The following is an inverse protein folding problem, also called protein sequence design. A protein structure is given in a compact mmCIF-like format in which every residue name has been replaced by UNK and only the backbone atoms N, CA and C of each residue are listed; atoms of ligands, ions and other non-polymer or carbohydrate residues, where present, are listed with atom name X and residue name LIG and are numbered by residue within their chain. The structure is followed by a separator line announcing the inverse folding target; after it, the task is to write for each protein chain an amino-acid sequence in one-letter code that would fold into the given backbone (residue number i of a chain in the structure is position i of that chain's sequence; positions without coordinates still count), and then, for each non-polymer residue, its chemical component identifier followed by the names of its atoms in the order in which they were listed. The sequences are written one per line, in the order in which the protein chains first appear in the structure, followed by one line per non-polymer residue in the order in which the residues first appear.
data_IF_155619766807
#
_entry.id   IF_155619766807
#
_cell.length_a   1.000
_cell.length_b   1.000
_cell.length_c   1.000
_cell.angle_alpha   90.00
_cell.angle_beta   90.00
_cell.angle_gamma   90.00
#
_symmetry.space_group_name_H-M   'P 1'
#
loop_
_entity.id
_entity.type
_entity.pdbx_description
1 polymer ?
#
# COMPACT_ATOMS: atom_id res chain seq x y z
N UNK A 1 12.26 3.23 8.42
CA UNK A 1 13.72 2.74 8.06
C UNK A 1 13.05 1.78 6.79
N UNK A 2 13.86 2.46 5.57
CA UNK A 2 13.47 0.92 4.51
C UNK A 2 13.71 -0.44 4.75
N UNK A 3 12.52 -1.12 4.68
CA UNK A 3 12.73 -2.28 4.84
C UNK A 3 14.35 -2.85 4.06
N UNK A 4 15.08 -3.76 5.24
CA UNK A 4 16.35 -4.28 5.03
C UNK A 4 16.10 -5.37 3.79
N UNK A 5 16.51 -6.01 2.74
CA UNK A 5 16.61 -7.19 2.33
C UNK A 5 15.79 -8.06 2.83
N UNK A 6 15.83 -8.32 4.00
CA UNK A 6 15.83 -9.69 4.85
C UNK A 6 14.55 -9.39 5.23
N UNK A 7 13.89 -8.44 5.67
CA UNK A 7 12.45 -7.70 5.88
C UNK A 7 11.94 -7.34 4.70
N UNK A 8 12.14 -7.69 3.50
CA UNK A 8 11.60 -7.57 2.09
C UNK A 8 11.31 -9.12 1.89
N UNK A 9 11.87 -10.18 2.26
CA UNK A 9 12.64 -11.27 1.66
C UNK A 9 11.23 -12.32 2.54
N UNK A 10 10.90 -11.57 4.29
CA UNK A 10 10.18 -11.92 5.15
C UNK A 10 8.59 -11.50 4.74
N UNK A 11 8.43 -10.49 4.12
CA UNK A 11 7.04 -9.90 2.83
C UNK A 11 7.02 -10.46 2.27
N UNK A 12 7.58 -11.02 1.57
CA UNK A 12 7.50 -11.59 -0.01
C UNK A 12 7.15 -13.50 0.36
N UNK A 13 7.78 -13.95 1.66
CA UNK A 13 7.29 -15.52 1.98
C UNK A 13 6.27 -15.27 2.78
N UNK A 14 5.80 -14.23 3.19
CA UNK A 14 3.98 -13.99 3.89
C UNK A 14 3.39 -13.87 2.85
N UNK A 15 3.43 -13.08 1.93
CA UNK A 15 2.51 -12.91 0.48
C UNK A 15 2.81 -14.61 -0.26
N UNK A 16 3.52 -15.09 -0.44
CA UNK A 16 3.57 -16.17 -1.32
C UNK A 16 2.43 -17.11 -0.36
N UNK A 17 2.76 -17.11 1.11
CA UNK A 17 1.88 -18.06 2.27
C UNK A 17 0.38 -17.50 1.95
N UNK A 18 0.04 -16.30 1.84
CA UNK A 18 -1.36 -15.79 1.49
C UNK A 18 -1.74 -16.53 0.78
N UNK A 19 -0.93 -16.66 -0.72
CA UNK A 19 -2.16 -16.92 -2.35
C UNK A 19 -2.03 -18.08 -1.94
N UNK A 20 -1.52 -19.38 -0.71
CA UNK A 20 -1.80 -20.41 -0.88
C UNK A 20 -2.99 -21.18 0.12
N UNK A 21 -3.51 -20.00 1.16
CA UNK A 21 -4.47 -20.31 1.92
C UNK A 21 -5.90 -20.30 1.79
N UNK A 22 -6.33 -21.50 1.99
CA UNK A 22 -7.91 -20.68 2.06
C UNK A 22 -8.44 -20.16 3.18
N UNK A 23 -8.95 -19.16 2.55
CA UNK A 23 -9.79 -18.08 3.89
C UNK A 23 -10.72 -18.93 4.51
N UNK A 24 -11.47 -19.27 5.48
CA UNK A 24 -12.56 -19.29 5.80
C UNK A 24 -13.65 -18.52 6.46
N UNK A 25 -14.43 -18.28 5.63
CA UNK A 25 -16.03 -16.92 5.67
C UNK A 25 -16.40 -17.23 7.12
N UNK A 26 -15.92 -16.56 7.97
CA UNK A 26 -16.87 -16.41 9.07
C UNK A 26 -17.24 -15.10 8.84
N UNK A 27 -18.70 -14.82 8.63
CA UNK A 27 -19.64 -13.62 9.15
C UNK A 27 -19.11 -12.42 7.68
N UNK A 28 -20.85 -11.95 7.63
CA UNK A 28 -20.78 -10.94 6.69
C UNK A 28 -21.42 -9.63 7.94
N UNK A 29 -20.44 -9.29 8.00
CA UNK A 29 -20.04 -8.08 8.91
C UNK A 29 -20.20 -6.89 7.94
N UNK A 30 -20.81 -5.66 7.74
CA UNK A 30 -20.21 -4.00 7.47
C UNK A 30 -18.79 -4.03 7.99
N UNK A 31 -17.80 -3.78 7.45
CA UNK A 31 -16.41 -3.42 7.69
C UNK A 31 -16.55 -2.20 8.54
N UNK A 32 -16.73 -2.23 10.19
CA UNK A 32 -16.44 -0.71 10.88
C UNK A 32 -15.41 -0.24 11.24
N UNK A 33 -14.75 -0.42 10.22
CA UNK A 33 -13.45 0.07 10.25
C UNK A 33 -13.12 1.65 9.84
N UNK A 34 -14.25 1.89 8.70
CA UNK A 34 -14.47 3.00 8.39
C UNK A 34 -15.05 4.34 9.50
N UNK A 35 -15.14 3.54 10.20
CA UNK A 35 -15.83 4.42 12.07
C UNK A 35 -14.71 4.50 13.19
N UNK A 36 -13.66 4.01 12.46
CA UNK A 36 -12.90 3.22 13.33
C UNK A 36 -11.57 5.15 13.42
N UNK A 37 -11.63 5.16 14.47
CA UNK A 37 -10.24 6.38 14.71
C UNK A 37 -8.98 6.40 13.59
N UNK A 38 -8.56 5.05 14.07
CA UNK A 38 -7.38 4.53 13.34
C UNK A 38 -7.47 5.10 11.59
N UNK A 39 -8.15 5.21 11.21
CA UNK A 39 -8.52 5.60 9.58
C UNK A 39 -8.43 6.99 9.25
N UNK A 40 -8.44 7.83 10.34
CA UNK A 40 -8.21 9.43 9.98
C UNK A 40 -7.05 9.84 9.09
N UNK A 41 -7.06 10.79 7.77
CA UNK A 41 -6.44 11.24 6.71
C UNK A 41 -4.63 10.85 8.10
N UNK A 42 -4.84 11.46 8.98
CA UNK A 42 -3.63 11.95 10.00
C UNK A 42 -3.42 10.62 10.48
N UNK A 43 -3.60 9.61 10.94
CA UNK A 43 -3.65 8.48 11.32
C UNK A 43 -2.86 7.56 10.11
N UNK A 44 -3.92 7.45 8.80
CA UNK A 44 -3.13 6.78 7.69
C UNK A 44 -1.68 7.77 7.14
N UNK A 45 -1.95 8.98 7.26
CA UNK A 45 -0.24 9.44 7.09
C UNK A 45 1.00 9.07 8.21
N UNK A 46 0.64 8.70 9.77
CA UNK A 46 1.07 8.06 10.43
C UNK A 46 1.70 6.66 10.41
N UNK A 47 0.78 5.91 9.66
CA UNK A 47 1.49 4.65 9.28
C UNK A 47 2.56 4.64 7.95
N UNK A 48 2.67 5.11 7.36
CA UNK A 48 3.44 5.84 6.60
C UNK A 48 5.10 5.62 7.13
N UNK A 49 6.23 4.57 7.07
CA UNK A 49 7.32 5.11 7.49
C UNK A 49 8.16 6.14 7.63
N UNK A 50 8.73 6.17 8.98
CA UNK A 50 9.62 7.76 9.11
C UNK A 50 10.46 8.17 7.76
N UNK A 51 11.12 7.16 7.58
CA UNK A 51 11.92 7.33 6.03
C UNK A 51 10.89 8.08 4.86
N UNK A 52 9.68 7.54 4.56
CA UNK A 52 9.04 7.23 3.22
C UNK A 52 8.60 9.03 4.12
N UNK A 53 8.23 9.27 4.80
CA UNK A 53 7.78 10.61 5.13
C UNK A 53 8.98 11.78 5.25
N UNK A 54 10.10 11.57 5.49
CA UNK A 54 10.93 12.07 4.93
C UNK A 54 11.13 12.40 3.63
N UNK A 55 10.57 11.31 2.53
CA UNK A 55 11.15 11.32 1.40
C UNK A 55 10.19 12.55 1.00
N UNK A 56 8.82 12.12 1.34
CA UNK A 56 7.48 12.71 0.85
C UNK A 56 7.76 14.29 1.15
N UNK A 57 8.48 14.81 2.32
CA UNK A 57 8.20 16.14 2.60
C UNK A 57 9.56 17.15 2.00
N UNK A 58 10.84 16.23 1.69
CA UNK A 58 11.75 16.72 1.17
C UNK A 58 11.66 17.34 -0.66
N UNK A 59 11.23 16.44 -1.01
CA UNK A 59 10.91 16.45 -2.74
C UNK A 59 9.83 16.73 -3.14
N UNK A 60 9.75 18.15 -4.41
CA UNK A 60 8.62 18.00 -5.22
C UNK A 60 8.03 16.54 -5.42
N UNK A 61 7.18 16.44 -4.75
CA UNK A 61 6.07 15.00 -5.31
C UNK A 61 5.55 15.13 -6.22
N UNK A 62 5.52 14.77 -7.41
CA UNK A 62 4.47 14.95 -8.95
C UNK A 62 3.49 14.27 -8.22
N UNK A 63 2.19 15.10 -7.77
CA UNK A 63 1.28 14.77 -7.04
C UNK A 63 0.19 13.79 -8.48
N UNK A 64 0.49 14.17 -9.78
CA UNK A 64 -0.58 13.25 -10.63
C UNK A 64 0.46 11.76 -10.51
N UNK A 65 1.28 11.78 -10.36
CA UNK A 65 2.00 10.44 -10.70
C UNK A 65 1.68 9.21 -9.08
N UNK A 66 1.41 10.46 -7.83
CA UNK A 66 1.28 9.74 -6.57
C UNK A 66 -0.63 9.45 -7.03
N UNK A 67 -1.34 10.10 -7.59
CA UNK A 67 -2.62 10.31 -7.67
C UNK A 67 -3.20 8.97 -8.40
N UNK A 68 -2.07 8.54 -9.77
CA UNK A 68 -2.40 7.27 -10.52
C UNK A 68 -2.01 6.30 -9.82
N UNK A 69 -1.24 6.18 -9.17
CA UNK A 69 -0.77 5.23 -8.23
C UNK A 69 -2.05 4.58 -7.43
N UNK A 70 -2.82 6.09 -6.31
CA UNK A 70 -3.56 5.32 -5.89
C UNK A 70 -5.02 5.29 -6.34
N UNK A 71 -5.29 5.58 -7.25
CA UNK A 71 -6.59 4.93 -8.43
C UNK A 71 -6.19 3.77 -8.80
N UNK A 72 -5.25 3.30 -8.78
CA UNK A 72 -4.59 1.96 -9.73
C UNK A 72 -4.85 0.95 -8.26
N UNK A 73 -4.29 1.18 -6.70
CA UNK A 73 -4.85 0.61 -5.43
C UNK A 73 -6.15 0.54 -5.60
N UNK A 74 -6.83 1.90 -5.26
CA UNK A 74 -8.25 1.89 -4.88
C UNK A 74 -9.41 0.85 -6.31
N UNK A 75 -8.81 1.01 -7.40
CA UNK A 75 -9.98 0.46 -8.23
C UNK A 75 -9.86 -1.13 -8.14
N UNK A 76 -8.30 -1.70 -8.34
CA UNK A 76 -7.99 -2.46 -7.81
C UNK A 76 -8.59 -3.63 -6.63
N UNK A 77 -8.26 -3.51 -5.46
CA UNK A 77 -8.76 -3.55 -3.74
C UNK A 77 -9.83 -3.38 -3.94
N UNK A 78 -10.58 -2.36 -4.72
CA UNK A 78 -12.28 -2.24 -4.33
C UNK A 78 -12.84 -3.39 -4.38
N UNK A 79 -12.80 -3.57 -5.94
CA UNK A 79 -12.95 -4.65 -6.70
C UNK A 79 -12.77 -6.29 -6.29
N UNK A 80 -11.43 -6.44 -6.07
CA UNK A 80 -11.00 -7.74 -5.54
C UNK A 80 -10.25 -7.37 -4.38
N UNK A 81 -10.94 -7.59 -2.67
CA UNK A 81 -9.99 -6.64 -2.17
C UNK A 81 -9.11 -8.31 -1.43
N UNK A 82 -9.15 -9.11 -1.70
CA UNK A 82 -8.49 -10.53 -1.54
C UNK A 82 -7.61 -11.05 -2.42
N UNK A 83 -7.39 -10.28 -3.36
CA UNK A 83 -6.84 -10.48 -4.58
C UNK A 83 -4.96 -10.21 -4.74
N UNK A 84 -3.91 -10.36 -4.84
CA UNK A 84 -2.87 -9.81 -4.99
C UNK A 84 -2.43 -8.83 -6.43
N UNK A 85 -1.92 -7.83 -6.24
CA UNK A 85 -1.45 -7.15 -7.19
C UNK A 85 0.00 -7.74 -7.90
N UNK A 86 0.12 -7.51 -8.63
CA UNK A 86 1.58 -7.45 -8.72
C UNK A 86 1.86 -6.80 -10.28
N UNK A 87 3.22 -6.03 -10.45
CA UNK A 87 3.14 -5.31 -11.77
C UNK A 87 4.82 -4.94 -11.44
N UNK A 88 5.27 -4.79 -12.91
CA UNK A 88 7.01 -4.39 -13.12
C UNK A 88 7.37 -2.91 -13.03
N UNK A 89 7.83 -2.67 -12.05
CA UNK A 89 8.50 -1.14 -11.75
C UNK A 89 9.40 -1.03 -11.63
N UNK A 90 10.19 -0.36 -13.01
CA UNK A 90 11.65 -0.41 -13.19
C UNK A 90 12.26 0.65 -12.51
N UNK A 91 11.35 1.95 -12.35
CA UNK A 91 11.04 3.00 -12.03
C UNK A 91 11.41 2.90 -10.25
N UNK A 92 12.26 3.40 -10.10
CA UNK A 92 12.99 3.32 -8.62
C UNK A 92 12.33 4.31 -7.78
N UNK A 93 11.85 5.59 -8.17
CA UNK A 93 11.14 6.61 -7.77
C UNK A 93 9.83 6.47 -7.57
N UNK A 94 9.44 5.98 -8.90
CA UNK A 94 7.42 5.51 -8.61
C UNK A 94 7.10 4.32 -8.05
N UNK A 95 8.41 3.20 -7.71
CA UNK A 95 8.25 2.21 -6.74
C UNK A 95 8.02 2.62 -5.10
N UNK A 96 8.95 3.84 -4.81
CA UNK A 96 8.90 4.16 -3.29
C UNK A 96 7.73 4.87 -3.43
N UNK A 97 6.93 5.63 -4.05
CA UNK A 97 5.47 6.29 -4.28
C UNK A 97 4.56 5.57 -3.73
N UNK A 98 4.44 3.85 -4.88
CA UNK A 98 3.47 3.28 -4.39
C UNK A 98 3.76 2.91 -2.97
N UNK A 99 4.99 2.32 -2.45
CA UNK A 99 5.10 2.24 -1.17
C UNK A 99 4.75 2.67 0.06
N UNK A 100 4.73 3.79 -0.26
CA UNK A 100 4.33 5.12 0.77
C UNK A 100 2.49 4.80 0.61
N UNK A 101 1.88 5.00 -0.61
CA UNK A 101 0.52 4.57 -1.46
C UNK A 101 -0.05 3.45 -0.16
N UNK A 102 0.87 2.11 -0.54
CA UNK A 102 0.55 0.97 0.26
C UNK A 102 -0.04 1.21 1.82
N UNK A 103 1.53 1.94 2.12
CA UNK A 103 1.43 2.38 3.80
C UNK A 103 0.00 2.99 4.14
N UNK A 104 0.10 3.94 3.03
CA UNK A 104 -1.20 4.96 3.69
C UNK A 104 -2.70 4.24 3.55
N UNK A 105 -2.76 3.40 2.67
CA UNK A 105 -4.15 2.20 2.98
C UNK A 105 -4.35 1.14 3.30
N UNK A 106 -3.13 0.73 4.08
CA UNK A 106 -3.39 -0.25 5.20
C UNK A 106 -2.97 -1.86 4.22
N UNK A 107 -2.05 -1.54 3.24
CA UNK A 107 -2.10 -2.24 2.12
C UNK A 107 -0.25 -2.85 2.18
N UNK A 108 -0.16 -4.02 2.28
CA UNK A 108 1.36 -4.98 2.37
C UNK A 108 1.84 -4.64 0.85
N UNK A 109 3.28 -4.37 0.99
CA UNK A 109 3.41 -4.15 -0.49
C UNK A 109 5.38 -5.03 -0.26
N UNK A 110 5.91 -5.72 -0.55
CA UNK A 110 6.97 -5.87 -1.47
C UNK A 110 7.89 -5.72 -2.79
N UNK A 111 9.22 -5.41 -2.77
CA UNK A 111 9.81 -5.36 -3.87
C UNK A 111 10.77 -6.56 -4.14
N UNK A 112 10.66 -7.31 -5.44
CA UNK A 112 11.56 -8.15 -5.41
C UNK A 112 12.26 -8.09 -6.73
N UNK A 113 13.49 -9.29 -7.13
CA UNK A 113 14.10 -9.09 -8.47
C UNK A 113 13.34 -10.34 -9.21
N UNK A 114 12.33 -10.33 -9.94
CA UNK A 114 12.04 -11.54 -10.96
C UNK A 114 12.70 -11.35 -12.51
N UNK A 115 13.10 -12.42 -12.53
CA UNK A 115 13.85 -12.52 -13.83
C UNK A 115 14.99 -11.37 -14.57
N UNK A 116 15.25 -10.68 -13.48
CA UNK A 116 16.13 -9.69 -13.73
C UNK A 116 15.54 -8.19 -14.00
N UNK A 117 14.48 -8.13 -13.50
CA UNK A 117 13.40 -7.22 -13.80
C UNK A 117 13.12 -6.79 -12.73
N UNK A 118 12.76 -5.28 -11.54
CA UNK A 118 12.19 -5.07 -10.26
C UNK A 118 10.54 -5.50 -10.97
N UNK A 119 10.03 -6.43 -9.60
CA UNK A 119 8.76 -6.91 -9.50
C UNK A 119 8.14 -5.67 -8.11
N UNK A 120 6.84 -5.31 -7.99
CA UNK A 120 6.33 -5.20 -7.15
C UNK A 120 5.25 -6.09 -6.49
N UNK A 121 5.26 -6.99 -5.27
CA UNK A 121 3.70 -7.75 -5.15
C UNK A 121 2.59 -6.61 -4.00
N UNK A 122 1.72 -6.91 -3.94
CA UNK A 122 0.78 -6.12 -3.65
C UNK A 122 -0.44 -6.58 -2.70
N UNK A 123 -0.64 -6.95 -1.18
CA UNK A 123 -2.20 -7.59 -0.76
C UNK A 123 -2.89 -6.79 -0.11
N UNK A 124 -3.35 -6.99 0.19
CA UNK A 124 -4.72 -6.00 1.70
C UNK A 124 -4.41 -6.90 2.11
N UNK A 125 -3.55 -6.89 3.83
CA UNK A 125 -3.71 -7.44 4.90
C UNK A 125 -5.23 -7.74 5.66
N UNK A 126 -6.21 -7.74 5.51
CA UNK A 126 -7.31 -7.86 5.62
C UNK A 126 -8.10 -8.51 4.45
N UNK A 127 -9.42 -8.59 4.48
CA UNK A 127 -10.55 -9.42 3.50
C UNK A 127 -11.34 -8.22 2.83
N UNK A 128 -11.74 -7.43 3.85
CA UNK A 128 -12.32 -6.25 3.36
C UNK A 128 -11.09 -5.05 2.72
N UNK A 129 -11.58 -4.50 2.24
CA UNK A 129 -10.97 -3.14 1.20
C UNK A 129 -11.45 -2.32 1.86
N UNK A 130 -10.88 -1.22 3.17
CA UNK A 130 -11.53 0.09 3.76
C UNK A 130 -10.37 1.03 3.28
N UNK A 131 -10.99 1.82 1.61
CA UNK A 131 -9.84 2.83 1.41
C UNK A 131 -9.44 3.96 2.98
N UNK A 132 -8.98 4.79 2.67
CA UNK A 132 -8.56 6.10 3.19
C UNK A 132 -9.74 7.10 2.97
N UNK A 133 -10.80 7.78 3.84
CA UNK A 133 -11.46 9.02 2.98
C UNK A 133 -10.87 9.93 2.36
N UNK A 134 -9.63 10.54 2.34
CA UNK A 134 -8.99 11.25 1.68
C UNK A 134 -7.62 10.21 1.03
N UNK A 135 -7.58 11.24 -0.13
CA UNK A 135 -6.13 10.57 -1.11
C UNK A 135 -4.95 11.03 -0.29
N UNK A 136 -3.97 10.08 -0.17
CA UNK A 136 -2.33 11.02 0.47
C UNK A 136 -1.81 12.07 0.07
N UNK A 137 -1.99 12.31 -2.02
CA UNK A 137 -1.88 13.28 -2.69
C UNK A 137 -2.81 14.35 -2.12
N UNK A 138 -4.11 14.32 -2.10
CA UNK A 138 -4.65 15.59 -1.53
C UNK A 138 -4.61 16.15 -0.42
N UNK A 139 -4.14 14.89 0.91
CA UNK A 139 -3.53 15.36 2.04
C UNK A 139 -2.03 16.13 2.41
N UNK A 140 -1.13 15.58 1.39
CA UNK A 140 0.00 16.34 0.80
C UNK A 140 0.17 17.58 0.67
N UNK A 141 -1.21 18.06 -0.38
CA UNK A 141 -1.71 19.19 -0.90
C UNK A 141 -2.13 20.24 0.07
N UNK A 142 -2.80 19.37 1.21
CA UNK A 142 -3.09 20.43 2.42
C UNK A 142 -2.04 20.97 3.36
N UNK A 143 -1.10 20.11 3.35
CA UNK A 143 0.18 19.76 4.29
C UNK A 143 1.59 21.04 3.77
N UNK A 144 1.86 20.64 2.13
CA UNK A 144 2.83 21.38 1.80
C UNK A 144 2.08 23.20 1.52
#
# INVERSE_FOLDING_TARGET
MNRSGEEQEKVILYLEQEVQKPRERTGKGRDERTEHPAYTPKECYQRISRSLRGTLKKRQIPLGTLECLEEEMLSFFSVSPEAIYVSMMENGYQRLLLHAVCQYMDLISASSNFKGKRQVRVINRHRDFCPPELLLSSYLQMRC
#
